data_IF_004101626874
#
_entry.id   IF_004101626874
#
_cell.length_a   1.000
_cell.length_b   1.000
_cell.length_c   1.000
_cell.angle_alpha   90.00
_cell.angle_beta   90.00
_cell.angle_gamma   90.00
#
_symmetry.space_group_name_H-M   'P 1'
#
loop_
_entity.id
_entity.type
_entity.pdbx_description
1 polymer ?
#
# COMPACT_ATOMS: atom_id res chain seq x y z
N UNK A 1 -31.11 -17.73 16.13
CA UNK A 1 -30.51 -17.15 15.97
C UNK A 1 -30.66 -15.82 15.73
N UNK A 2 -30.66 -14.71 16.14
CA UNK A 2 -31.03 -13.73 15.64
C UNK A 2 -29.59 -12.53 15.63
N UNK A 3 -29.56 -12.22 14.40
CA UNK A 3 -28.43 -11.04 13.77
C UNK A 3 -28.98 -9.59 14.42
N UNK A 4 -28.07 -9.28 15.54
CA UNK A 4 -28.54 -7.74 16.14
C UNK A 4 -27.84 -6.77 15.58
N UNK A 5 -26.71 -6.98 15.01
CA UNK A 5 -25.73 -6.20 14.05
C UNK A 5 -24.83 -6.77 13.45
N UNK A 6 -24.23 -5.96 12.26
CA UNK A 6 -22.81 -6.21 11.94
C UNK A 6 -22.29 -4.90 11.49
N UNK A 7 -21.06 -5.07 11.47
CA UNK A 7 -20.03 -4.20 11.26
C UNK A 7 -18.90 -4.29 10.10
N UNK A 8 -19.19 -3.59 9.23
CA UNK A 8 -17.89 -3.75 7.75
C UNK A 8 -17.19 -2.57 7.77
N UNK A 9 -15.70 -3.72 7.34
CA UNK A 9 -14.66 -2.80 6.86
C UNK A 9 -15.24 -1.74 5.80
N UNK A 10 -14.32 -0.36 5.37
CA UNK A 10 -14.88 0.66 4.59
C UNK A 10 -14.04 -0.26 3.39
N UNK A 11 -12.96 -0.17 2.79
CA UNK A 11 -11.86 -0.28 2.49
C UNK A 11 -11.87 -2.12 1.99
N UNK A 12 -11.57 -1.83 0.50
CA UNK A 12 -11.57 -3.64 -0.23
C UNK A 12 -13.08 -4.02 -0.07
N UNK A 13 -13.65 -3.39 1.52
CA UNK A 13 -15.23 -4.48 1.14
C UNK A 13 -16.74 -3.56 1.17
N UNK A 14 -16.73 -2.50 1.24
CA UNK A 14 -17.52 -1.62 0.94
C UNK A 14 -17.67 -1.20 -0.53
N UNK A 15 -16.41 -0.69 -0.17
CA UNK A 15 -15.88 0.04 -1.98
C UNK A 15 -14.20 -0.89 -2.22
N UNK A 16 -14.43 -0.52 -3.28
CA UNK A 16 -13.47 -1.21 -4.16
C UNK A 16 -12.34 -0.27 -4.28
N UNK A 17 -11.56 0.00 -2.94
CA UNK A 17 -10.85 0.98 -3.10
C UNK A 17 -8.85 0.51 -2.93
N UNK A 18 -9.22 -0.71 -2.56
CA UNK A 18 -7.69 -1.27 -2.21
C UNK A 18 -6.56 -0.93 -3.41
N UNK A 19 -7.03 -0.87 -4.67
CA UNK A 19 -6.07 -0.41 -5.04
C UNK A 19 -5.13 0.88 -5.51
N UNK A 20 -6.01 2.21 -4.70
CA UNK A 20 -5.01 3.32 -4.12
C UNK A 20 -4.14 2.97 -3.52
N UNK A 21 -3.63 1.98 -2.35
CA UNK A 21 -2.40 1.95 -1.54
C UNK A 21 -1.50 1.05 -2.46
N UNK A 22 -1.61 0.15 -3.41
CA UNK A 22 -0.71 -0.51 -4.03
C UNK A 22 -0.05 0.53 -5.32
N UNK A 23 -0.77 1.36 -5.87
CA UNK A 23 -0.74 2.59 -6.55
C UNK A 23 0.50 3.48 -5.89
N UNK A 24 0.13 3.73 -5.12
CA UNK A 24 1.04 4.72 -4.27
C UNK A 24 2.18 4.12 -4.13
N UNK A 25 2.86 2.69 -4.08
CA UNK A 25 4.17 2.05 -3.84
C UNK A 25 4.47 2.22 -5.04
N UNK A 26 3.77 1.77 -6.61
CA UNK A 26 3.92 1.69 -7.49
C UNK A 26 4.31 3.31 -8.22
N UNK A 27 3.72 4.75 -7.57
CA UNK A 27 4.20 5.60 -8.10
C UNK A 27 5.14 6.04 -7.23
N UNK A 28 5.93 6.04 -6.24
CA UNK A 28 6.87 6.18 -5.64
C UNK A 28 8.20 5.67 -5.85
N UNK A 29 8.00 4.48 -6.97
CA UNK A 29 9.34 4.15 -6.93
C UNK A 29 8.89 4.63 -8.89
N UNK A 30 8.79 4.62 -9.30
CA UNK A 30 8.10 5.48 -10.68
C UNK A 30 9.15 6.77 -10.65
N UNK A 31 8.50 7.60 -9.60
CA UNK A 31 8.83 9.14 -9.04
C UNK A 31 10.41 8.80 -9.04
N UNK A 32 10.73 8.06 -8.43
CA UNK A 32 12.33 7.85 -7.98
C UNK A 32 13.15 7.22 -9.47
N UNK A 33 12.42 7.40 -10.71
CA UNK A 33 13.13 6.64 -11.81
C UNK A 33 13.48 4.96 -11.51
N UNK A 34 13.02 3.98 -10.66
CA UNK A 34 12.73 2.98 -10.98
C UNK A 34 11.33 2.25 -11.65
N UNK A 35 12.15 1.66 -12.32
CA UNK A 35 11.10 0.78 -12.95
C UNK A 35 10.65 -0.29 -12.29
N UNK A 36 9.39 -0.72 -11.66
CA UNK A 36 9.05 -1.74 -10.48
C UNK A 36 8.18 -2.73 -11.47
N UNK A 37 8.54 -4.15 -10.82
CA UNK A 37 8.24 -5.17 -11.02
C UNK A 37 6.55 -5.41 -11.53
N UNK A 38 6.23 -6.25 -12.28
CA UNK A 38 4.94 -6.24 -12.86
C UNK A 38 4.14 -6.91 -11.54
N UNK A 39 4.43 -7.57 -10.76
CA UNK A 39 3.65 -7.94 -9.69
C UNK A 39 3.75 -7.46 -8.38
N UNK A 40 4.48 -6.44 -8.82
CA UNK A 40 4.71 -5.03 -7.32
C UNK A 40 3.23 -4.97 -6.49
N UNK A 41 2.18 -4.65 -7.68
CA UNK A 41 0.77 -4.14 -6.85
C UNK A 41 0.50 -5.32 -6.37
N UNK A 42 0.60 -6.17 -6.64
CA UNK A 42 -0.14 -7.87 -6.14
C UNK A 42 0.42 -8.31 -4.72
N UNK A 43 1.87 -7.72 -5.14
CA UNK A 43 2.76 -8.46 -3.54
C UNK A 43 2.67 -7.27 -2.60
N UNK A 44 2.28 -5.80 -2.43
CA UNK A 44 1.99 -4.94 -1.71
C UNK A 44 0.48 -5.13 -1.18
N UNK A 45 -0.53 -5.39 -2.31
CA UNK A 45 -1.63 -5.49 -1.53
C UNK A 45 -1.90 -6.61 -0.73
N UNK A 46 -1.22 -7.68 -0.31
CA UNK A 46 -1.33 -8.24 0.79
C UNK A 46 -0.47 -8.09 2.14
N UNK A 47 -0.02 -6.58 2.36
CA UNK A 47 1.28 -6.38 3.32
C UNK A 47 0.60 -5.39 3.72
N UNK A 48 0.72 -5.27 4.91
CA UNK A 48 0.31 -4.30 6.01
C UNK A 48 1.09 -2.74 5.41
N UNK A 49 0.62 -1.74 5.83
CA UNK A 49 1.65 -0.42 5.37
C UNK A 49 2.98 -0.70 5.74
N UNK A 50 3.29 -1.00 7.09
CA UNK A 50 5.11 -0.68 7.67
C UNK A 50 5.83 -1.89 6.73
N UNK A 51 4.79 -3.00 6.23
CA UNK A 51 5.95 -4.14 5.51
C UNK A 51 5.85 -3.77 4.15
N UNK A 52 4.63 -3.22 3.65
CA UNK A 52 5.18 -2.75 2.36
C UNK A 52 6.07 -1.34 2.19
N UNK A 53 5.77 -1.03 2.93
CA UNK A 53 7.10 0.52 3.10
C UNK A 53 8.60 -0.14 3.09
N UNK A 54 8.72 -0.87 4.49
CA UNK A 54 10.25 -1.49 4.28
C UNK A 54 10.68 -2.50 3.18
N UNK A 55 9.33 -3.01 2.18
CA UNK A 55 9.54 -4.17 1.31
C UNK A 55 10.15 -3.20 0.26
N UNK A 56 9.60 -2.20 -0.06
CA UNK A 56 10.15 -0.77 -1.46
C UNK A 56 11.32 -0.51 -1.09
N UNK A 57 11.50 -0.55 0.04
CA UNK A 57 12.91 0.49 0.52
C UNK A 57 14.08 -0.63 0.46
N UNK A 58 13.90 -1.84 1.20
CA UNK A 58 15.33 -2.86 1.07
C UNK A 58 14.92 -3.68 -0.51
N UNK A 59 13.83 -3.92 -1.23
CA UNK A 59 14.14 -4.24 -2.64
C UNK A 59 14.41 -3.49 -3.70
N UNK A 60 14.15 -2.23 -3.59
CA UNK A 60 14.18 -1.31 -4.75
C UNK A 60 15.86 -0.25 -4.16
N UNK A 61 15.62 -0.93 -2.93
CA UNK A 61 17.20 0.44 -2.53
C UNK A 61 16.89 1.88 -2.64
N UNK A 62 15.58 2.29 -1.85
CA UNK A 62 15.10 3.90 -2.13
C UNK A 62 15.87 4.27 -0.67
N UNK A 63 16.25 5.77 -0.98
CA UNK A 63 17.16 5.97 0.02
C UNK A 63 16.30 7.02 0.72
N UNK A 64 14.95 5.92 1.56
CA UNK A 64 13.86 6.75 2.61
C UNK A 64 13.88 5.90 3.69
N UNK A 65 13.49 6.14 4.95
CA UNK A 65 13.30 5.51 5.74
C UNK A 65 11.39 5.24 5.66
N UNK A 66 11.34 4.05 6.86
CA UNK A 66 10.32 3.36 6.79
C UNK A 66 9.01 4.54 6.88
N UNK A 67 9.01 5.57 7.72
CA UNK A 67 8.60 6.41 8.38
C UNK A 67 8.57 7.72 7.03
N UNK A 68 9.25 7.98 6.16
CA UNK A 68 9.46 8.87 5.39
C UNK A 68 7.85 8.20 4.23
N UNK A 69 8.07 6.56 4.03
CA UNK A 69 7.60 6.05 3.39
C UNK A 69 5.62 6.36 4.08
N UNK A 70 5.81 5.66 4.90
CA UNK A 70 4.39 5.65 5.49
C UNK A 70 3.51 6.94 5.44
N UNK A 71 3.97 8.31 5.83
CA UNK A 71 4.03 9.05 5.44
C UNK A 71 3.48 10.15 4.11
N UNK A 72 4.34 9.06 3.21
CA UNK A 72 4.07 9.99 1.91
C UNK A 72 2.58 8.84 1.44
N UNK A 73 2.16 7.92 1.86
CA UNK A 73 1.38 6.91 1.63
C UNK A 73 0.40 8.06 2.59
N UNK A 74 0.03 7.84 3.58
CA UNK A 74 -0.67 8.22 4.81
C UNK A 74 -1.17 9.35 4.29
N UNK A 75 -0.20 10.72 3.65
CA UNK A 75 -0.87 12.14 3.30
C UNK A 75 -1.48 11.91 2.11
N UNK A 76 -1.84 10.86 1.23
CA UNK A 76 -2.83 10.73 0.18
C UNK A 76 -3.54 9.60 -0.19
N UNK A 77 -4.07 9.53 1.34
CA UNK A 77 -5.66 8.67 1.88
C UNK A 77 -6.28 8.83 2.27
#
# INVERSE_FOLDING_TARGET
>A
MKLNGVIFDLDGTLIDSMFVWSNLSYDLLVSNGITPRDDLRATVSTMYLEESSRYVIEEYGLPYTVEQVNRYIGDRV
#
